data_IF_210868123146
#
_entry.id   IF_210868123146
#
_cell.length_a   1.000
_cell.length_b   1.000
_cell.length_c   1.000
_cell.angle_alpha   90.00
_cell.angle_beta   90.00
_cell.angle_gamma   90.00
#
_symmetry.space_group_name_H-M   'P 1'
#
loop_
_entity.id
_entity.type
_entity.pdbx_description
1 polymer ?
#
# COMPACT_ATOMS: atom_id res chain seq x y z
N UNK A 1 -43.12 2.21 4.24
CA UNK A 1 -42.51 3.64 5.47
C UNK A 1 -41.78 3.09 6.60
N UNK A 2 -41.21 2.10 7.20
CA UNK A 2 -41.07 1.81 8.49
C UNK A 2 -41.10 2.47 9.42
N UNK A 3 -40.91 1.52 11.04
CA UNK A 3 -41.28 2.41 12.18
C UNK A 3 -40.11 3.09 12.54
N UNK A 4 -39.56 4.01 13.79
CA UNK A 4 -38.66 4.53 13.66
C UNK A 4 -37.57 3.63 14.90
N UNK A 5 -36.43 3.89 14.60
CA UNK A 5 -35.59 2.93 15.08
C UNK A 5 -35.55 3.26 16.47
N UNK A 6 -36.10 2.15 17.17
CA UNK A 6 -35.93 1.76 18.68
C UNK A 6 -34.97 0.87 19.17
N UNK A 7 -34.15 1.05 20.41
CA UNK A 7 -32.66 0.23 20.49
C UNK A 7 -33.59 -0.90 22.08
N UNK A 8 -35.12 -0.23 22.15
CA UNK A 8 -35.51 -1.37 22.69
C UNK A 8 -36.56 -2.71 22.17
N UNK A 9 -36.30 -2.48 20.62
CA UNK A 9 -37.27 -3.18 19.69
C UNK A 9 -36.42 -4.19 19.34
N UNK A 10 -36.90 -5.71 19.74
CA UNK A 10 -35.80 -6.85 19.39
C UNK A 10 -36.66 -7.32 17.51
N UNK A 11 -35.18 -7.11 16.74
CA UNK A 11 -36.03 -7.54 15.10
C UNK A 11 -35.29 -8.90 15.10
N UNK A 12 -36.12 -9.65 14.09
CA UNK A 12 -35.67 -11.28 13.43
C UNK A 12 -34.69 -10.66 12.60
N UNK A 13 -33.37 -10.87 11.95
CA UNK A 13 -32.88 -10.67 10.81
C UNK A 13 -33.07 -11.84 10.17
N UNK A 14 -32.61 -11.72 8.71
CA UNK A 14 -32.51 -13.03 7.54
C UNK A 14 -31.79 -14.44 8.25
N UNK A 15 -31.11 -14.04 8.89
CA UNK A 15 -30.05 -15.40 9.92
C UNK A 15 -30.47 -15.76 11.19
N UNK A 16 -31.98 -15.30 11.51
CA UNK A 16 -32.55 -16.14 12.38
C UNK A 16 -32.00 -15.08 13.55
N UNK A 17 -31.00 -14.17 13.64
CA UNK A 17 -30.62 -14.02 14.93
C UNK A 17 -31.44 -12.64 15.60
N UNK A 18 -31.64 -12.06 16.91
CA UNK A 18 -32.52 -11.34 17.15
C UNK A 18 -31.50 -10.24 17.66
N UNK A 19 -31.35 -9.40 16.84
CA UNK A 19 -30.63 -7.58 17.08
C UNK A 19 -31.38 -6.56 17.49
N UNK A 20 -31.31 -5.73 17.82
CA UNK A 20 -32.10 -4.56 18.73
C UNK A 20 -31.99 -3.69 17.03
N UNK A 21 -32.98 -3.25 17.23
CA UNK A 21 -33.54 -2.45 15.90
C UNK A 21 -33.28 -0.37 16.68
N UNK A 22 -31.81 -0.77 17.70
CA UNK A 22 -31.52 0.63 17.58
C UNK A 22 -30.38 1.02 16.27
N UNK A 23 -29.95 2.44 16.62
CA UNK A 23 -28.71 2.49 15.85
C UNK A 23 -27.39 1.81 16.13
N UNK A 24 -26.80 1.08 15.81
CA UNK A 24 -25.71 0.49 16.17
C UNK A 24 -24.54 1.39 15.38
N UNK A 25 -24.09 2.39 16.58
CA UNK A 25 -23.11 3.55 16.76
C UNK A 25 -21.55 2.50 16.45
N UNK A 26 -21.04 2.77 15.30
CA UNK A 26 -19.68 2.22 14.59
C UNK A 26 -19.88 1.09 13.87
N UNK A 27 -21.13 0.80 12.77
CA UNK A 27 -21.43 0.03 11.79
C UNK A 27 -20.29 0.11 10.78
N UNK A 28 -20.25 1.20 10.37
CA UNK A 28 -19.44 1.61 9.05
C UNK A 28 -17.72 1.67 9.45
N UNK A 29 -17.41 2.36 10.31
CA UNK A 29 -16.27 2.29 10.80
C UNK A 29 -15.38 0.69 11.19
N UNK A 30 -16.25 -0.08 11.58
CA UNK A 30 -15.74 -1.48 11.99
C UNK A 30 -15.48 -1.75 10.33
N UNK A 31 -15.57 -1.46 9.30
CA UNK A 31 -15.33 -1.99 8.01
C UNK A 31 -13.86 -1.92 7.71
N UNK A 32 -13.29 -0.40 8.67
CA UNK A 32 -11.94 -0.30 7.87
C UNK A 32 -10.85 0.17 9.02
N UNK A 33 -9.70 -0.19 9.11
CA UNK A 33 -8.72 -0.65 9.83
C UNK A 33 -7.58 1.01 9.54
N UNK A 34 -6.88 1.15 10.39
CA UNK A 34 -6.18 2.26 9.98
C UNK A 34 -4.24 1.76 9.28
N UNK A 35 -4.46 1.98 8.19
CA UNK A 35 -3.84 1.77 7.36
C UNK A 35 -2.22 2.40 7.58
N UNK A 36 -1.04 1.48 7.19
CA UNK A 36 -0.25 2.23 7.82
C UNK A 36 0.78 2.00 6.43
N UNK A 37 1.79 2.88 5.78
CA UNK A 37 2.30 2.91 4.67
C UNK A 37 4.02 3.37 5.53
N UNK A 38 4.29 1.92 5.40
CA UNK A 38 6.30 2.03 5.54
C UNK A 38 7.24 2.16 4.20
N UNK A 39 8.28 3.29 3.84
CA UNK A 39 8.59 3.14 2.90
C UNK A 39 10.60 3.21 3.37
N UNK A 40 11.44 2.25 3.07
CA UNK A 40 12.61 2.26 3.52
C UNK A 40 13.36 2.19 2.26
N UNK A 41 13.98 3.09 1.62
CA UNK A 41 15.46 2.81 0.82
C UNK A 41 16.45 3.37 0.98
N UNK A 42 17.41 2.51 0.29
CA UNK A 42 19.09 2.56 0.50
C UNK A 42 19.58 2.92 -1.19
N UNK A 43 20.36 3.49 -1.29
CA UNK A 43 21.15 3.48 -2.73
C UNK A 43 22.55 4.12 -2.74
N UNK A 44 23.42 3.36 -2.98
CA UNK A 44 24.72 3.89 -3.74
C UNK A 44 24.96 4.56 -5.45
N UNK A 45 25.80 5.49 -4.61
CA UNK A 45 26.06 6.10 -6.56
C UNK A 45 27.41 6.19 -6.72
N UNK A 46 28.07 6.37 -7.66
CA UNK A 46 29.47 6.53 -8.12
C UNK A 46 29.53 7.11 -9.59
N UNK A 47 30.58 8.48 -9.64
CA UNK A 47 30.13 9.03 -11.20
C UNK A 47 31.80 9.60 -11.24
N UNK A 48 31.87 9.19 -12.31
CA UNK A 48 33.02 9.67 -12.79
C UNK A 48 32.91 10.32 -14.16
N UNK A 49 34.11 10.72 -14.90
CA UNK A 49 33.75 11.99 -15.83
C UNK A 49 33.23 11.23 -17.40
N UNK A 50 34.00 9.25 -17.64
CA UNK A 50 33.38 8.21 -18.44
C UNK A 50 32.33 7.43 -18.26
N UNK A 51 31.49 7.44 -17.20
CA UNK A 51 30.65 6.66 -16.86
C UNK A 51 29.85 7.29 -15.62
N UNK A 52 28.57 6.82 -15.26
CA UNK A 52 27.63 6.76 -13.79
C UNK A 52 27.14 5.54 -13.73
N UNK A 53 26.98 4.70 -12.21
CA UNK A 53 26.31 3.66 -11.96
C UNK A 53 25.51 4.37 -10.52
N UNK A 54 24.40 3.81 -10.53
CA UNK A 54 23.79 3.76 -9.17
C UNK A 54 23.10 2.52 -9.02
N UNK A 55 23.13 2.08 -8.41
CA UNK A 55 22.27 0.70 -7.60
C UNK A 55 21.67 0.83 -6.00
N UNK A 56 19.97 0.76 -6.12
CA UNK A 56 19.19 1.43 -4.95
C UNK A 56 18.32 0.33 -4.86
N UNK A 57 17.54 0.01 -3.24
CA UNK A 57 16.84 -1.19 -3.06
C UNK A 57 16.29 -0.39 -2.01
N UNK A 58 14.71 -0.68 -2.86
CA UNK A 58 14.14 0.07 -1.53
C UNK A 58 13.04 -1.61 -1.38
N UNK A 59 12.54 -1.08 0.19
CA UNK A 59 11.33 -1.77 0.91
C UNK A 59 10.17 -1.17 1.27
N UNK A 60 8.98 -1.56 0.89
CA UNK A 60 7.61 -0.67 0.81
C UNK A 60 6.73 -1.71 1.51
N UNK A 61 6.38 -1.15 2.83
CA UNK A 61 5.13 -2.44 3.57
C UNK A 61 4.29 -1.47 4.05
N UNK A 62 2.42 -2.01 3.08
CA UNK A 62 1.70 -1.29 3.43
C UNK A 62 0.79 -2.23 4.03
N UNK A 63 0.18 -1.54 5.27
CA UNK A 63 -1.24 -2.19 6.01
C UNK A 63 -2.41 -1.48 5.48
N UNK A 64 -3.33 -1.93 4.24
CA UNK A 64 -4.27 -1.15 3.74
C UNK A 64 -5.12 -0.79 4.99
N UNK A 65 -6.22 0.03 4.78
CA UNK A 65 -7.49 0.17 5.59
C UNK A 65 -8.51 -0.79 5.39
N UNK A 66 -8.15 -1.84 4.27
CA UNK A 66 -9.09 -3.00 4.89
C UNK A 66 -8.74 -4.06 5.05
N UNK A 67 -9.60 -4.83 6.23
CA UNK A 67 -8.56 -5.47 7.21
C UNK A 67 -8.41 -6.73 5.97
N UNK A 68 -7.53 -7.51 6.47
CA UNK A 68 -6.37 -8.24 5.85
C UNK A 68 -6.19 -8.38 4.56
N UNK A 69 -5.86 -6.96 3.98
CA UNK A 69 -4.91 -6.50 3.04
C UNK A 69 -3.79 -6.00 2.92
N UNK A 70 -3.19 -6.43 2.68
CA UNK A 70 -1.43 -6.14 3.03
C UNK A 70 -0.88 -6.10 1.17
N UNK A 71 0.29 -5.27 1.01
CA UNK A 71 1.22 -5.30 0.19
C UNK A 71 2.75 -4.55 0.62
N UNK A 72 3.76 -5.99 0.25
CA UNK A 72 5.00 -5.80 0.30
C UNK A 72 5.44 -5.49 -0.76
N UNK A 73 6.00 -4.68 -1.11
CA UNK A 73 6.84 -4.49 -2.52
C UNK A 73 8.44 -4.18 -2.16
N UNK A 74 9.35 -5.29 -2.50
CA UNK A 74 11.02 -4.76 -2.67
C UNK A 74 11.37 -4.48 -4.27
N UNK A 75 11.64 -3.36 -4.76
CA UNK A 75 12.29 -3.04 -5.85
C UNK A 75 13.45 -2.62 -6.17
N UNK A 76 14.19 -3.23 -6.88
CA UNK A 76 15.88 -3.41 -7.07
C UNK A 76 15.92 -2.47 -8.36
N UNK A 77 16.90 -1.79 -8.44
CA UNK A 77 17.07 -0.75 -9.64
C UNK A 77 18.87 -0.78 -9.46
N UNK A 78 18.89 -0.77 -10.52
CA UNK A 78 20.77 -0.86 -11.71
C UNK A 78 20.14 -0.28 -12.37
N UNK A 79 21.13 1.37 -12.63
CA UNK A 79 21.41 2.12 -13.46
C UNK A 79 23.10 2.40 -14.15
N UNK A 80 23.24 2.13 -15.34
CA UNK A 80 24.64 2.58 -15.84
C UNK A 80 24.34 3.71 -16.95
N UNK A 81 25.28 4.55 -16.59
CA UNK A 81 25.08 5.74 -17.78
C UNK A 81 26.63 5.57 -18.10
N UNK A 82 27.34 5.68 -19.64
CA UNK A 82 28.04 5.82 -19.83
C UNK A 82 28.80 7.09 -21.33
N UNK A 83 29.50 7.61 -21.14
CA UNK A 83 29.83 8.32 -22.35
C UNK A 83 30.63 8.78 -22.94
N UNK A 84 30.33 8.15 -24.51
CA UNK A 84 30.91 7.81 -25.51
C UNK A 84 31.15 9.05 -26.31
N UNK A 85 31.83 10.35 -26.42
CA UNK A 85 32.14 11.44 -27.07
C UNK A 85 30.74 12.67 -27.27
N UNK A 86 30.69 13.32 -26.17
CA UNK A 86 29.94 14.26 -26.56
C UNK A 86 28.78 13.67 -26.53
N UNK A 87 28.10 12.47 -26.41
CA UNK A 87 27.01 11.52 -26.25
C UNK A 87 27.06 10.99 -25.47
N UNK A 88 25.77 11.03 -24.21
CA UNK A 88 25.76 9.56 -23.36
C UNK A 88 24.68 8.88 -23.75
N UNK A 89 24.75 7.38 -23.14
CA UNK A 89 23.67 6.57 -23.40
C UNK A 89 23.72 5.52 -22.01
N UNK A 90 22.33 6.02 -21.57
CA UNK A 90 21.76 5.35 -20.48
C UNK A 90 21.00 4.12 -20.40
N UNK A 91 21.57 3.07 -19.49
CA UNK A 91 20.71 2.34 -19.72
C UNK A 91 20.04 1.51 -18.58
N UNK A 92 18.88 1.41 -17.62
CA UNK A 92 17.88 1.38 -17.01
C UNK A 92 17.49 -0.44 -17.22
N UNK A 93 17.77 -1.04 -16.02
CA UNK A 93 17.09 -2.28 -16.04
C UNK A 93 16.36 -2.17 -13.98
N UNK A 94 14.97 -1.99 -14.04
CA UNK A 94 14.65 -1.92 -13.28
C UNK A 94 13.83 -3.77 -13.03
N UNK A 95 14.28 -4.16 -11.55
CA UNK A 95 13.64 -6.12 -11.35
C UNK A 95 12.55 -5.15 -10.23
N UNK A 96 11.30 -5.74 -10.15
CA UNK A 96 10.34 -5.77 -9.02
C UNK A 96 9.98 -7.05 -8.73
N UNK A 97 10.65 -7.40 -7.68
CA UNK A 97 10.16 -9.20 -7.15
C UNK A 97 8.74 -8.33 -6.08
N UNK A 98 7.43 -8.98 -6.61
CA UNK A 98 6.70 -9.44 -6.08
C UNK A 98 6.22 -9.98 -5.13
#
# INVERSE_FOLDING_TARGET
WGGKLDPNMDVHIYNDEIRKYGNVNNNILSFFDTGITSTNAVAFSKTNDLSAFRVSVSDMRNWDIVPESELSRTSVSFMKAVYFGSVGITKTRNAVTC
#
